data_IF_511877296694
#
_entry.id   IF_511877296694
#
_cell.length_a   1.000
_cell.length_b   1.000
_cell.length_c   1.000
_cell.angle_alpha   90.00
_cell.angle_beta   90.00
_cell.angle_gamma   90.00
#
_symmetry.space_group_name_H-M   'P 1'
#
loop_
_entity.id
_entity.type
_entity.pdbx_description
1 polymer ?
#
# COMPACT_ATOMS: atom_id res chain seq x y z
N UNK A 1 -7.32 -22.05 -9.85
CA UNK A 1 -5.86 -22.87 -10.02
C UNK A 1 -5.11 -21.90 -8.56
N UNK A 2 -5.04 -22.67 -7.61
CA UNK A 2 -4.13 -22.44 -6.28
C UNK A 2 -2.45 -21.77 -7.00
N UNK A 3 -2.30 -20.38 -6.76
CA UNK A 3 -1.18 -20.19 -7.37
C UNK A 3 -0.23 -20.58 -5.94
N UNK A 4 1.29 -21.49 -6.29
CA UNK A 4 2.22 -21.95 -5.42
C UNK A 4 2.89 -20.58 -5.57
N UNK A 5 3.06 -20.10 -3.65
CA UNK A 5 4.01 -19.47 -3.64
C UNK A 5 5.17 -19.71 -3.02
N UNK A 6 5.67 -20.91 -2.88
CA UNK A 6 6.44 -21.53 -2.18
C UNK A 6 8.05 -21.36 -2.61
N UNK A 7 7.94 -20.44 -4.07
CA UNK A 7 9.10 -20.62 -4.28
C UNK A 7 10.06 -19.00 -4.23
N UNK A 8 8.75 -18.05 -3.57
CA UNK A 8 9.23 -16.88 -3.40
C UNK A 8 9.36 -16.95 -1.29
N UNK A 9 8.73 -17.74 -1.04
CA UNK A 9 8.62 -18.16 0.10
C UNK A 9 10.22 -18.66 0.47
N UNK A 10 10.67 -20.00 0.03
CA UNK A 10 12.25 -20.19 0.11
C UNK A 10 13.46 -19.66 -0.43
N UNK A 11 13.29 -18.91 -1.42
CA UNK A 11 14.31 -17.92 -1.72
C UNK A 11 15.02 -16.69 -0.86
N UNK A 12 16.36 -17.25 -0.38
CA UNK A 12 17.08 -16.39 0.33
C UNK A 12 17.23 -14.99 0.34
N UNK A 13 17.15 -14.34 -1.13
CA UNK A 13 17.30 -12.83 -1.64
C UNK A 13 15.70 -12.49 -1.31
N UNK A 14 14.54 -13.05 -1.69
CA UNK A 14 13.45 -12.06 -1.22
C UNK A 14 13.42 -11.95 0.23
N UNK A 15 13.51 -13.35 0.93
CA UNK A 15 13.37 -13.52 2.59
C UNK A 15 14.41 -12.37 2.96
N UNK A 16 15.03 -11.65 2.94
CA UNK A 16 16.39 -11.20 3.25
C UNK A 16 15.55 -9.47 2.78
N UNK A 17 14.78 -9.39 1.86
CA UNK A 17 14.01 -8.20 1.76
C UNK A 17 12.84 -7.83 2.63
N UNK A 18 12.20 -8.57 3.58
CA UNK A 18 11.22 -9.05 4.06
C UNK A 18 11.22 -7.91 5.06
N UNK A 19 10.48 -7.50 5.20
CA UNK A 19 10.02 -6.34 6.41
C UNK A 19 9.23 -7.26 7.42
N UNK A 20 9.21 -7.37 8.74
CA UNK A 20 8.45 -8.24 9.84
C UNK A 20 7.45 -7.02 10.06
N UNK A 21 7.35 -5.82 9.94
CA UNK A 21 6.78 -4.43 10.29
C UNK A 21 6.04 -3.51 8.92
N UNK A 22 6.17 -4.46 7.71
CA UNK A 22 5.18 -3.71 6.58
C UNK A 22 4.47 -4.89 5.85
N UNK A 23 3.53 -4.53 4.97
CA UNK A 23 2.82 -4.99 4.01
C UNK A 23 2.99 -3.68 2.76
N UNK A 24 3.90 -4.88 1.68
CA UNK A 24 4.39 -3.81 0.65
C UNK A 24 2.61 -4.28 -0.84
N UNK A 25 2.20 -3.47 -1.23
CA UNK A 25 1.30 -4.07 -2.31
C UNK A 25 1.58 -3.25 -3.37
N UNK A 26 1.73 -3.52 -4.74
CA UNK A 26 2.14 -3.76 -5.91
C UNK A 26 0.83 -3.36 -6.52
N UNK A 27 0.35 -2.15 -7.26
CA UNK A 27 -0.87 -2.31 -8.21
C UNK A 27 -0.27 -1.40 -9.50
N UNK A 28 -0.36 -2.60 -10.75
CA UNK A 28 0.06 -2.44 -12.04
C UNK A 28 -1.31 -1.87 -12.86
N UNK A 29 -1.48 -0.84 -13.46
CA UNK A 29 -2.15 -0.45 -14.49
C UNK A 29 -1.84 -0.89 -15.89
N UNK A 30 -2.23 -1.18 -16.79
CA UNK A 30 -2.28 -1.91 -18.13
C UNK A 30 -1.77 -0.41 -18.98
N UNK A 31 -2.33 0.64 -18.69
CA UNK A 31 -2.26 1.93 -19.77
C UNK A 31 -2.22 2.91 -18.58
N UNK A 32 -1.28 4.12 -18.78
CA UNK A 32 -0.83 5.41 -17.67
C UNK A 32 -2.50 6.01 -17.56
N UNK A 33 -2.97 5.99 -16.57
CA UNK A 33 -4.33 6.20 -15.76
C UNK A 33 -4.24 8.05 -15.27
N UNK A 34 -4.82 8.47 -15.94
CA UNK A 34 -4.27 10.59 -16.28
C UNK A 34 -4.70 10.50 -14.92
N UNK A 35 -5.97 9.82 -14.41
CA UNK A 35 -6.77 10.55 -13.21
C UNK A 35 -5.54 9.94 -11.16
N UNK A 36 -4.97 9.23 -12.11
CA UNK A 36 -3.77 8.91 -10.72
C UNK A 36 -2.54 9.42 -11.34
N UNK A 37 -2.30 10.40 -12.37
CA UNK A 37 -0.84 10.59 -12.65
C UNK A 37 -0.05 9.74 -12.47
N UNK A 38 -0.06 8.19 -12.46
CA UNK A 38 0.93 7.24 -13.02
C UNK A 38 0.45 5.96 -13.64
N UNK A 39 1.46 4.69 -13.62
CA UNK A 39 1.05 3.72 -15.00
C UNK A 39 1.06 2.36 -13.45
N UNK A 40 1.88 2.77 -12.30
CA UNK A 40 1.86 1.87 -11.19
C UNK A 40 1.95 2.57 -10.12
N UNK A 41 1.51 1.74 -9.30
CA UNK A 41 1.83 2.54 -7.53
C UNK A 41 2.54 1.61 -6.52
N UNK A 42 3.21 2.01 -5.82
CA UNK A 42 3.40 1.23 -4.61
C UNK A 42 2.80 1.97 -3.32
N UNK A 43 2.10 0.79 -2.66
CA UNK A 43 1.74 1.14 -1.01
C UNK A 43 2.14 0.12 -0.02
N UNK A 44 3.40 1.27 1.08
CA UNK A 44 4.00 0.78 2.15
C UNK A 44 2.74 1.07 3.30
N UNK A 45 2.85 -0.49 3.85
CA UNK A 45 1.60 -0.25 5.26
C UNK A 45 2.67 -0.29 6.28
N UNK A 46 3.12 0.54 7.18
CA UNK A 46 3.79 0.18 8.41
C UNK A 46 3.19 0.31 9.61
N UNK A 47 3.45 -1.16 10.63
CA UNK A 47 3.10 -1.43 11.78
C UNK A 47 3.87 -1.03 13.18
N UNK A 48 3.09 -0.99 14.34
CA UNK A 48 4.21 -0.27 15.47
C UNK A 48 5.13 -1.47 15.83
N UNK A 49 4.89 -2.60 15.46
CA UNK A 49 5.93 -3.92 16.02
C UNK A 49 5.29 -5.08 15.02
N UNK A 50 6.01 -6.32 15.19
CA UNK A 50 5.50 -7.80 14.62
C UNK A 50 3.96 -8.01 14.19
N UNK A 51 4.14 -7.79 12.67
CA UNK A 51 2.44 -8.61 11.94
C UNK A 51 1.86 -9.34 12.98
N UNK A 52 2.64 -10.95 13.48
CA UNK A 52 2.04 -11.47 14.54
C UNK A 52 1.78 -11.35 15.53
N UNK A 53 2.45 -10.05 16.09
CA UNK A 53 1.75 -9.47 17.92
C UNK A 53 0.37 -9.41 17.69
N UNK A 54 -0.48 -9.99 18.66
CA UNK A 54 -1.68 -9.27 18.87
C UNK A 54 -2.01 -8.00 19.17
N UNK A 55 -0.93 -7.38 20.16
CA UNK A 55 -0.35 -5.91 19.87
C UNK A 55 -0.40 -5.19 19.08
N UNK A 56 -0.08 -5.71 17.97
CA UNK A 56 0.37 -4.85 16.55
C UNK A 56 -0.48 -4.09 15.90
N UNK A 57 -0.47 -2.90 15.74
CA UNK A 57 -1.09 -1.40 15.45
C UNK A 57 -0.54 -0.92 14.02
N UNK A 58 -1.48 -0.93 12.99
CA UNK A 58 -0.67 0.06 12.13
C UNK A 58 -0.56 1.73 12.05
N UNK A 59 0.91 1.64 11.93
CA UNK A 59 1.71 3.16 12.06
C UNK A 59 1.11 4.25 11.33
N UNK A 60 1.31 3.90 10.15
CA UNK A 60 1.82 4.76 8.74
C UNK A 60 1.60 4.07 7.84
N UNK A 61 0.90 4.77 6.64
CA UNK A 61 1.56 4.42 5.23
C UNK A 61 1.48 5.70 4.21
N UNK A 62 2.71 4.81 3.47
CA UNK A 62 3.58 5.82 2.43
C UNK A 62 2.77 5.25 1.28
N UNK A 63 3.05 5.79 -0.20
CA UNK A 63 2.69 5.20 -1.75
C UNK A 63 3.45 6.23 -2.44
N UNK A 64 3.64 5.57 -3.54
CA UNK A 64 4.09 6.06 -4.42
C UNK A 64 3.91 5.79 -5.91
N UNK A 65 3.23 6.66 -6.78
CA UNK A 65 3.23 6.87 -7.99
C UNK A 65 4.65 6.77 -8.75
N UNK A 66 4.47 6.45 -10.01
CA UNK A 66 5.33 5.79 -10.94
C UNK A 66 4.82 6.15 -12.35
N UNK A 67 5.93 6.09 -12.95
CA UNK A 67 6.17 6.46 -14.71
C UNK A 67 6.94 5.01 -15.01
N UNK A 68 6.64 4.72 -16.01
CA UNK A 68 8.15 3.58 -16.45
C UNK A 68 9.69 4.30 -15.90
N UNK A 69 9.93 5.23 -16.32
CA UNK A 69 11.23 5.89 -15.89
C UNK A 69 11.43 6.42 -14.38
N UNK A 70 10.32 6.96 -13.98
CA UNK A 70 10.24 8.34 -12.88
C UNK A 70 9.09 8.22 -12.10
N UNK A 71 9.44 8.70 -10.80
CA UNK A 71 8.27 8.65 -9.55
C UNK A 71 7.70 10.14 -9.95
N UNK A 72 6.12 9.82 -10.22
CA UNK A 72 5.68 11.21 -9.82
C UNK A 72 5.16 11.72 -9.16
N UNK A 73 4.84 10.85 -8.26
CA UNK A 73 4.09 11.81 -6.54
C UNK A 73 4.33 10.95 -5.47
N UNK A 74 4.31 11.18 -4.23
CA UNK A 74 4.19 10.17 -3.20
C UNK A 74 3.52 11.16 -2.26
N UNK A 75 2.85 9.89 -1.18
CA UNK A 75 2.04 10.27 0.04
C UNK A 75 2.52 9.40 1.23
N UNK A 76 2.29 10.44 1.77
CA UNK A 76 2.08 9.82 3.79
C UNK A 76 0.96 10.37 4.50
N UNK A 77 1.06 9.31 5.06
CA UNK A 77 -0.12 9.55 6.11
C UNK A 77 0.51 10.23 7.36
N UNK A 78 1.64 10.94 7.43
CA UNK A 78 2.43 11.81 8.40
C UNK A 78 1.45 13.18 8.29
N UNK A 79 1.48 13.45 6.46
CA UNK A 79 1.49 14.89 6.39
C UNK A 79 0.08 15.03 5.35
N UNK A 80 -0.45 13.59 5.25
CA UNK A 80 -1.87 13.44 4.59
C UNK A 80 -1.74 14.39 3.03
N UNK A 81 -0.25 14.16 2.26
CA UNK A 81 -0.09 15.34 1.37
C UNK A 81 0.54 14.43 0.18
N UNK A 82 -0.40 14.93 -1.42
CA UNK A 82 0.56 14.19 -2.79
C UNK A 82 1.51 15.17 -2.97
N UNK A 83 2.86 14.54 -3.13
CA UNK A 83 3.40 15.78 -3.71
C UNK A 83 4.43 15.12 -4.58
N UNK A 84 5.29 16.13 -5.84
CA UNK A 84 5.57 15.35 -6.61
C UNK A 84 5.13 16.31 -8.35
N UNK A 85 5.99 15.53 -9.48
CA UNK A 85 5.71 15.97 -10.59
C UNK A 85 4.53 16.32 -11.10
N UNK A 86 3.50 15.12 -11.08
CA UNK A 86 1.77 15.22 -11.13
C UNK A 86 1.43 14.51 -10.09
N UNK A 87 1.05 15.00 -9.42
CA UNK A 87 0.17 14.17 -8.62
C UNK A 87 -1.32 14.03 -8.63
N UNK A 88 -2.09 12.42 -8.32
CA UNK A 88 -3.45 12.57 -8.56
C UNK A 88 -4.66 13.48 -8.79
N UNK A 89 -5.61 13.96 -9.76
CA UNK A 89 -6.55 14.36 -9.57
C UNK A 89 -7.43 14.63 -8.29
N UNK A 90 -7.69 15.81 -8.10
CA UNK A 90 -8.39 15.88 -6.36
C UNK A 90 -9.09 14.93 -5.96
N UNK A 91 -10.06 14.65 -6.82
CA UNK A 91 -11.21 13.66 -6.34
C UNK A 91 -10.84 12.24 -6.42
N UNK A 92 -9.58 11.83 -6.83
CA UNK A 92 -9.26 10.69 -6.55
C UNK A 92 -7.96 10.63 -5.86
N UNK A 93 -7.76 12.09 -5.30
CA UNK A 93 -6.65 11.96 -3.92
C UNK A 93 -7.41 11.83 -2.80
N UNK A 94 -8.86 12.54 -2.43
CA UNK A 94 -9.82 12.04 -1.80
C UNK A 94 -10.49 11.14 -1.59
N UNK A 95 -10.84 10.19 -2.65
CA UNK A 95 -10.81 8.56 -2.92
C UNK A 95 -9.94 7.88 -1.96
N UNK A 96 -8.86 8.30 -2.47
CA UNK A 96 -7.23 7.63 -1.80
C UNK A 96 -7.47 7.69 -0.59
N UNK A 97 -7.16 8.98 0.52
CA UNK A 97 -7.21 8.93 1.81
C UNK A 97 -8.54 8.56 2.26
N UNK A 98 -9.95 8.26 1.59
CA UNK A 98 -10.65 7.66 2.47
C UNK A 98 -10.89 5.80 2.41
N UNK A 99 -9.66 5.41 1.33
CA UNK A 99 -9.10 3.85 1.19
C UNK A 99 -8.24 3.80 2.39
N UNK A 100 -7.21 4.64 2.41
CA UNK A 100 -6.44 4.82 4.04
C UNK A 100 -7.41 4.85 4.81
N UNK A 101 -8.21 5.51 5.37
CA UNK A 101 -9.00 5.18 6.84
C UNK A 101 -9.47 4.67 6.64
N UNK A 102 -9.90 3.37 5.67
CA UNK A 102 -10.42 2.09 5.73
C UNK A 102 -9.70 1.24 6.41
N UNK A 103 -8.60 1.01 5.45
CA UNK A 103 -7.47 0.56 5.92
C UNK A 103 -7.00 0.37 7.60
N UNK A 104 -7.05 2.28 8.16
CA UNK A 104 -7.15 2.10 9.73
C UNK A 104 -8.04 1.36 10.19
N UNK A 105 -9.39 1.28 9.69
CA UNK A 105 -10.50 0.79 10.18
C UNK A 105 -9.99 -0.91 10.37
N UNK A 106 -9.65 -1.19 9.18
CA UNK A 106 -9.43 -2.50 9.25
C UNK A 106 -8.63 -3.25 10.37
N UNK A 107 -7.90 -2.50 10.28
CA UNK A 107 -7.00 -3.27 11.34
C UNK A 107 -6.50 -2.58 12.79
N UNK A 108 -7.77 -1.38 12.99
CA UNK A 108 -8.12 -1.41 14.52
C UNK A 108 -9.33 -2.46 15.01
N UNK A 109 -9.94 -3.17 14.12
CA UNK A 109 -10.69 -4.67 14.32
C UNK A 109 -10.41 -5.45 13.59
N UNK A 110 -9.41 -6.21 13.55
CA UNK A 110 -8.84 -7.10 12.56
C UNK A 110 -9.82 -8.61 11.99
N UNK A 111 -10.49 -9.00 13.54
CA UNK A 111 -11.44 -9.74 13.58
C UNK A 111 -13.08 -9.69 13.32
N UNK A 112 -13.16 -8.58 13.24
CA UNK A 112 -15.02 -8.12 12.58
C UNK A 112 -15.12 -7.40 11.09
N UNK A 113 -14.24 -8.27 10.21
CA UNK A 113 -14.21 -8.50 8.99
C UNK A 113 -15.63 -8.85 9.05
N UNK A 114 -16.73 -8.76 8.96
CA UNK A 114 -17.55 -9.52 8.33
C UNK A 114 -17.67 -9.45 6.54
N UNK A 115 -17.70 -10.22 5.91
CA UNK A 115 -17.71 -9.85 4.93
C UNK A 115 -19.09 -10.64 4.52
N UNK A 116 -20.08 -9.79 4.16
CA UNK A 116 -21.13 -9.77 4.16
C UNK A 116 -21.31 -9.84 2.54
N UNK A 117 -21.09 -11.17 2.24
CA UNK A 117 -21.50 -11.56 0.43
C UNK A 117 -22.76 -10.28 -0.16
#
# INVERSE_FOLDING_TARGET
STIDLSPWLTDEETQSQLDPHSIDLNIYCPKYVKMLACQCFLVQVYFSENLLLSTCQLRSVYACGYMFTDQQWEFSTEDWTFIGLSTPQIEHQVKFKILINRIFELFKHPNQVNISE
#
